data_IF_442204093781
#
_entry.id   IF_442204093781
#
_cell.length_a   1.000
_cell.length_b   1.000
_cell.length_c   1.000
_cell.angle_alpha   90.00
_cell.angle_beta   90.00
_cell.angle_gamma   90.00
#
_symmetry.space_group_name_H-M   'P 1'
#
loop_
_entity.id
_entity.type
_entity.pdbx_description
1 polymer ?
#
# COMPACT_ATOMS: atom_id res chain seq x y z
N UNK A 1 0.24 -10.90 26.07
CA UNK A 1 0.15 -10.98 24.67
C UNK A 1 0.30 -9.90 23.52
N UNK A 2 1.55 -10.23 22.88
CA UNK A 2 2.17 -9.16 22.28
C UNK A 2 1.58 -8.10 21.38
N UNK A 3 2.13 -7.14 21.49
CA UNK A 3 0.72 -5.56 20.91
C UNK A 3 0.81 -5.62 19.39
N UNK A 4 2.12 -5.97 18.96
CA UNK A 4 2.21 -6.89 17.55
C UNK A 4 1.69 -7.66 17.15
N UNK A 5 0.74 -8.72 17.51
CA UNK A 5 0.26 -9.85 17.27
C UNK A 5 -1.05 -9.04 16.83
N UNK A 6 -1.96 -8.14 18.19
CA UNK A 6 -3.29 -7.43 18.41
C UNK A 6 -3.14 -6.59 16.75
N UNK A 7 -2.23 -5.94 16.67
CA UNK A 7 -2.26 -4.73 15.68
C UNK A 7 -2.25 -5.36 14.58
N UNK A 8 -1.38 -6.24 14.13
CA UNK A 8 -1.62 -6.94 13.17
C UNK A 8 -2.79 -7.88 12.49
N UNK A 9 -3.74 -8.25 13.57
CA UNK A 9 -5.32 -9.35 13.67
C UNK A 9 -5.82 -8.04 13.18
N UNK A 10 -6.04 -6.75 13.58
CA UNK A 10 -6.77 -5.61 13.52
C UNK A 10 -6.63 -5.89 11.78
N UNK A 11 -4.98 -5.30 11.65
CA UNK A 11 -4.53 -5.09 10.28
C UNK A 11 -5.56 -5.81 9.31
N UNK A 12 -5.43 -6.90 9.38
CA UNK A 12 -6.24 -8.20 8.88
C UNK A 12 -7.56 -7.80 9.03
N UNK A 13 -8.37 -8.20 9.99
CA UNK A 13 -9.79 -7.50 10.06
C UNK A 13 -10.29 -6.10 9.18
N UNK A 14 -9.53 -4.91 9.36
CA UNK A 14 -9.88 -4.22 8.49
C UNK A 14 -9.39 -4.31 7.05
N UNK A 15 -8.71 -4.66 6.37
CA UNK A 15 -8.25 -5.04 5.18
C UNK A 15 -9.31 -6.07 4.89
N UNK A 16 -9.76 -7.30 5.42
CA UNK A 16 -10.93 -8.15 4.75
C UNK A 16 -12.09 -7.18 4.76
N UNK A 17 -12.32 -6.08 5.61
CA UNK A 17 -13.89 -5.94 5.41
C UNK A 17 -13.63 -4.50 4.53
N UNK A 18 -12.43 -3.94 4.14
CA UNK A 18 -12.37 -3.40 2.63
C UNK A 18 -11.98 -4.45 1.62
N UNK A 19 -11.78 -5.25 1.62
CA UNK A 19 -11.67 -6.08 -0.28
C UNK A 19 -13.01 -6.85 -0.02
N UNK A 20 -14.33 -7.29 1.40
CA UNK A 20 -15.42 -7.14 1.13
C UNK A 20 -16.29 -6.37 0.66
N UNK A 21 -16.28 -4.90 0.65
CA UNK A 21 -16.96 -3.66 0.82
C UNK A 21 -16.62 -3.50 -0.97
N UNK A 22 -15.38 -3.33 -1.19
CA UNK A 22 -14.66 -3.61 -2.63
C UNK A 22 -15.53 -4.33 -3.81
N UNK A 23 -15.34 -5.58 -2.96
CA UNK A 23 -16.15 -6.53 -3.91
C UNK A 23 -18.09 -6.17 -3.94
N UNK A 24 -18.46 -5.70 -2.81
CA UNK A 24 -20.12 -5.07 -3.06
C UNK A 24 -20.46 -3.85 -3.66
N UNK A 25 -19.17 -3.31 -4.05
CA UNK A 25 -19.38 -1.92 -5.03
C UNK A 25 -19.01 -2.28 -6.61
N UNK A 26 -18.29 -2.91 -6.58
CA UNK A 26 -18.41 -3.90 -7.77
C UNK A 26 -19.25 -4.36 -8.18
N UNK A 27 -20.30 -5.44 -7.23
CA UNK A 27 -20.92 -5.86 -7.72
C UNK A 27 -22.16 -5.07 -8.24
N UNK A 28 -22.50 -3.76 -7.65
CA UNK A 28 -23.08 -2.76 -7.86
C UNK A 28 -22.85 -1.87 -9.36
N UNK A 29 -21.68 -1.32 -9.33
CA UNK A 29 -21.02 -0.41 -9.94
C UNK A 29 -20.67 -0.74 -11.37
N UNK A 30 -20.37 -2.10 -11.21
CA UNK A 30 -19.75 -2.74 -12.79
C UNK A 30 -18.87 -2.46 -12.80
N UNK A 31 -17.59 -1.80 -12.15
CA UNK A 31 -16.34 -0.99 -12.58
C UNK A 31 -15.20 -1.95 -12.16
N UNK A 32 -14.33 -2.23 -13.39
CA UNK A 32 -13.31 -2.99 -13.10
C UNK A 32 -12.37 -2.32 -11.79
N UNK A 33 -12.28 -1.15 -11.68
CA UNK A 33 -11.60 -0.26 -10.80
C UNK A 33 -11.95 -1.03 -9.54
N UNK A 34 -13.35 -1.21 -8.94
CA UNK A 34 -13.30 -1.84 -7.51
C UNK A 34 -12.83 -3.27 -7.81
N UNK A 35 -12.63 -4.32 -8.57
CA UNK A 35 -11.74 -5.67 -8.40
C UNK A 35 -10.39 -5.19 -8.44
N UNK A 36 -10.14 -4.49 -9.00
CA UNK A 36 -8.31 -3.95 -8.50
C UNK A 36 -8.20 -3.96 -7.29
N UNK A 37 -9.05 -2.49 -6.70
CA UNK A 37 -8.96 -2.60 -4.98
C UNK A 37 -9.41 -3.61 -4.03
N UNK A 38 -10.08 -4.51 -4.58
CA UNK A 38 -10.19 -6.01 -4.12
C UNK A 38 -9.01 -7.12 -3.61
N UNK A 39 -8.55 -6.84 -5.18
CA UNK A 39 -6.89 -7.42 -5.64
C UNK A 39 -6.09 -7.20 -4.31
N UNK A 40 -5.93 -5.33 -4.31
CA UNK A 40 -5.18 -4.88 -3.46
C UNK A 40 -5.38 -5.29 -1.89
N UNK A 41 -6.35 -4.66 -1.52
CA UNK A 41 -6.48 -5.23 0.04
C UNK A 41 -6.77 -6.69 0.07
N UNK A 42 -7.16 -7.21 -0.62
CA UNK A 42 -6.67 -8.88 -0.28
C UNK A 42 -5.72 -9.84 -0.21
N UNK A 43 -4.40 -9.05 -1.47
CA UNK A 43 -3.38 -9.41 -1.24
C UNK A 43 -2.47 -8.63 -0.26
N UNK A 44 -2.97 -7.50 0.32
CA UNK A 44 -1.91 -7.26 1.51
C UNK A 44 -2.97 -7.96 2.92
N UNK A 45 -3.90 -8.21 3.11
CA UNK A 45 -4.98 -8.94 3.78
C UNK A 45 -4.03 -10.46 4.29
N UNK A 46 -4.34 -11.08 3.04
CA UNK A 46 -3.14 -11.91 2.94
C UNK A 46 -1.81 -12.66 3.25
N UNK A 47 -1.11 -11.47 2.85
CA UNK A 47 0.31 -11.42 3.60
C UNK A 47 0.89 -11.24 4.87
N UNK A 48 -0.14 -10.00 5.37
CA UNK A 48 -0.53 -9.80 6.49
C UNK A 48 -0.94 -11.04 7.71
N UNK A 49 -2.00 -11.76 7.41
CA UNK A 49 -2.91 -12.75 7.80
C UNK A 49 -1.75 -13.89 7.70
N UNK A 50 -0.79 -14.42 7.18
CA UNK A 50 0.51 -15.07 7.02
C UNK A 50 1.33 -15.04 7.75
N UNK A 51 1.89 -13.40 7.89
CA UNK A 51 2.49 -13.04 8.73
C UNK A 51 2.34 -13.57 10.26
N UNK A 52 1.14 -12.98 10.72
CA UNK A 52 0.33 -13.09 12.24
C UNK A 52 -0.06 -14.23 12.46
N UNK A 53 -0.35 -15.55 11.26
CA UNK A 53 -0.41 -16.63 11.99
C UNK A 53 0.69 -17.73 12.33
N UNK A 54 1.89 -16.72 11.63
CA UNK A 54 3.20 -17.71 11.99
C UNK A 54 3.43 -17.03 13.33
N UNK A 55 3.46 -15.94 13.37
CA UNK A 55 4.26 -14.99 14.89
C UNK A 55 3.16 -15.85 16.09
N UNK A 56 1.60 -16.16 15.95
CA UNK A 56 0.85 -16.46 16.66
C UNK A 56 1.44 -18.56 17.47
N UNK A 57 1.91 -19.34 16.15
CA UNK A 57 2.42 -20.23 16.09
C UNK A 57 4.08 -20.26 16.79
N UNK A 58 4.70 -19.88 16.11
CA UNK A 58 6.04 -19.74 16.60
C UNK A 58 6.71 -19.05 17.38
N UNK A 59 6.54 -17.79 17.78
CA UNK A 59 6.61 -16.64 18.62
C UNK A 59 7.75 -16.07 18.29
N UNK A 60 8.74 -16.31 17.29
CA UNK A 60 9.68 -15.41 16.94
C UNK A 60 9.08 -14.71 15.13
N UNK A 61 9.95 -13.59 15.10
CA UNK A 61 9.91 -13.21 13.74
C UNK A 61 10.97 -13.61 12.84
N UNK A 62 10.28 -14.07 11.98
CA UNK A 62 10.87 -14.80 11.11
C UNK A 62 11.93 -13.64 10.24
N UNK A 63 13.15 -13.96 9.53
CA UNK A 63 13.74 -12.98 9.60
C UNK A 63 13.99 -13.18 7.47
N UNK A 64 13.38 -13.96 6.81
CA UNK A 64 12.92 -13.97 5.24
C UNK A 64 11.46 -14.70 4.96
N UNK A 65 10.49 -13.35 4.80
CA UNK A 65 9.53 -15.10 4.63
C UNK A 65 8.51 -14.16 3.10
N UNK A 66 9.44 -15.24 2.10
CA UNK A 66 8.95 -14.71 0.86
C UNK A 66 7.20 -14.58 0.53
N UNK A 67 6.31 -15.67 1.32
CA UNK A 67 5.04 -15.55 1.21
C UNK A 67 4.44 -14.26 1.54
N UNK A 68 5.04 -13.63 2.45
CA UNK A 68 3.86 -12.62 2.96
C UNK A 68 4.88 -11.58 2.43
N UNK A 69 6.02 -11.72 1.58
CA UNK A 69 6.73 -10.57 1.01
C UNK A 69 6.17 -10.25 -0.16
N UNK A 70 5.81 -11.32 -1.04
CA UNK A 70 5.12 -11.24 -2.57
C UNK A 70 4.06 -11.04 -2.33
N UNK A 71 2.93 -11.36 -1.09
CA UNK A 71 1.31 -10.71 -0.72
C UNK A 71 1.90 -9.56 -0.88
N UNK A 72 2.84 -8.91 -0.23
CA UNK A 72 2.73 -7.27 0.21
C UNK A 72 3.17 -7.06 -1.47
N UNK A 73 3.83 -7.23 -1.87
CA UNK A 73 4.74 -7.06 -3.36
C UNK A 73 3.38 -6.86 -4.67
N UNK A 74 2.73 -8.02 -4.65
CA UNK A 74 1.16 -8.01 -5.24
C UNK A 74 0.62 -7.01 -4.76
N UNK A 75 0.08 -6.81 -3.67
CA UNK A 75 -0.87 -5.17 -3.21
C UNK A 75 -0.29 -3.68 -3.86
N UNK A 76 0.42 -3.81 -3.63
CA UNK A 76 1.60 -2.16 -4.33
C UNK A 76 1.13 -2.69 -5.75
N UNK A 77 1.58 -3.93 -6.50
CA UNK A 77 1.32 -3.97 -8.07
C UNK A 77 -0.17 -3.66 -8.38
N UNK A 78 -1.04 -3.92 -7.15
CA UNK A 78 -2.52 -4.05 -7.33
C UNK A 78 -2.59 -2.23 -7.21
N UNK A 79 -2.08 -1.62 -6.43
CA UNK A 79 -2.52 0.01 -5.94
C UNK A 79 -1.95 0.72 -7.52
N UNK A 80 -0.28 0.13 -8.08
CA UNK A 80 0.13 0.84 -9.38
C UNK A 80 -0.89 0.02 -10.77
N UNK A 81 -1.45 -0.69 -10.50
CA UNK A 81 -2.66 -0.93 -11.40
C UNK A 81 -3.65 0.24 -11.89
N UNK A 82 -4.19 0.17 -10.34
CA UNK A 82 -5.11 1.02 -9.84
C UNK A 82 -4.65 2.43 -10.68
N UNK A 83 -3.76 2.82 -10.01
CA UNK A 83 -3.51 4.13 -10.69
C UNK A 83 -3.54 4.23 -12.27
N UNK A 84 -3.01 3.63 -13.08
CA UNK A 84 -3.38 3.15 -14.56
C UNK A 84 -4.46 3.48 -14.97
N UNK A 85 -5.26 2.23 -14.53
CA UNK A 85 -6.77 1.90 -14.88
C UNK A 85 -7.42 3.19 -14.56
N UNK A 86 -7.78 4.16 -13.44
CA UNK A 86 -7.88 5.45 -13.65
C UNK A 86 -7.54 6.71 -14.74
N UNK A 87 -6.86 6.35 -14.64
CA UNK A 87 -6.19 7.49 -15.76
C UNK A 87 -5.68 7.12 -17.60
N UNK A 88 -6.48 5.96 -18.10
CA UNK A 88 -6.46 5.13 -19.04
C UNK A 88 -6.81 6.09 -20.26
N UNK A 89 -5.82 6.28 -20.81
CA UNK A 89 -6.39 7.43 -21.91
C UNK A 89 -4.99 8.60 -22.23
N UNK A 90 -4.82 9.26 -20.74
CA UNK A 90 -3.67 10.15 -20.48
C UNK A 90 -2.58 9.81 -21.14
N UNK A 91 -2.16 10.37 -22.26
CA UNK A 91 -0.63 10.21 -22.51
C UNK A 91 0.70 10.46 -21.58
N UNK A 92 1.40 9.77 -20.98
CA UNK A 92 2.34 10.25 -19.99
C UNK A 92 3.65 10.38 -20.70
N UNK A 93 3.95 11.64 -20.20
CA UNK A 93 5.50 12.02 -21.19
C UNK A 93 6.32 11.85 -20.37
N UNK A 94 7.27 11.29 -20.56
CA UNK A 94 8.38 11.59 -19.63
C UNK A 94 8.71 12.74 -18.93
N UNK A 95 8.76 13.01 -17.59
CA UNK A 95 8.86 14.05 -16.65
C UNK A 95 9.78 14.00 -15.75
N UNK A 96 10.89 15.37 -15.84
CA UNK A 96 12.16 14.92 -14.73
C UNK A 96 12.01 15.19 -13.40
N UNK A 97 11.10 15.66 -12.68
CA UNK A 97 10.87 15.94 -11.54
C UNK A 97 9.91 14.59 -10.47
N UNK A 98 8.71 14.28 -11.24
CA UNK A 98 8.60 12.61 -11.18
C UNK A 98 9.61 11.00 -10.75
N UNK A 99 10.31 11.39 -11.77
CA UNK A 99 11.40 10.77 -11.91
C UNK A 99 12.49 10.99 -10.99
N UNK A 100 12.85 12.36 -10.14
CA UNK A 100 13.40 12.09 -9.39
C UNK A 100 13.17 12.11 -7.64
N UNK A 101 12.23 12.22 -7.76
CA UNK A 101 11.12 11.58 -6.53
C UNK A 101 10.87 10.14 -6.38
N UNK A 102 10.71 9.33 -7.58
CA UNK A 102 10.69 7.90 -7.84
C UNK A 102 11.90 7.60 -7.57
N UNK A 103 13.01 7.95 -8.00
CA UNK A 103 14.36 7.71 -7.46
C UNK A 103 14.94 7.66 -6.42
N UNK A 104 14.51 8.86 -5.99
CA UNK A 104 14.84 9.15 -4.22
C UNK A 104 13.90 7.86 -3.45
N UNK A 105 12.27 7.57 -3.53
CA UNK A 105 12.10 6.83 -3.26
C UNK A 105 12.47 4.88 -3.24
N UNK A 106 12.81 4.81 -4.39
CA UNK A 106 13.44 3.62 -4.86
C UNK A 106 15.13 3.37 -3.87
N UNK A 107 15.59 4.46 -3.87
CA UNK A 107 16.94 4.58 -2.60
C UNK A 107 16.65 4.63 -1.74
N UNK A 108 15.88 5.08 -1.02
CA UNK A 108 15.38 4.89 0.54
C UNK A 108 15.14 3.65 0.39
N UNK A 109 14.17 2.62 0.27
CA UNK A 109 13.23 1.77 -0.09
C UNK A 109 14.29 0.55 -0.09
N UNK A 110 15.76 0.95 -0.94
CA UNK A 110 16.74 -0.40 -1.40
C UNK A 110 17.53 0.04 0.39
N UNK A 111 17.73 1.13 0.47
CA UNK A 111 18.50 1.54 1.44
C UNK A 111 17.91 0.58 2.60
N UNK A 112 16.53 1.03 3.01
CA UNK A 112 15.77 0.37 4.56
C UNK A 112 16.06 -1.09 3.95
N UNK A 113 16.67 -1.91 3.70
CA UNK A 113 16.33 -3.22 3.63
C UNK A 113 15.03 -3.87 3.67
N UNK A 114 14.02 -3.28 3.33
CA UNK A 114 12.38 -3.35 3.95
C UNK A 114 11.87 -5.37 4.32
N UNK A 115 12.88 -5.89 3.14
CA UNK A 115 12.57 -7.64 2.99
C UNK A 115 13.50 -8.31 4.00
N UNK A 116 14.97 -7.24 4.49
CA UNK A 116 16.11 -8.47 5.06
C UNK A 116 16.94 -8.13 4.00
N UNK A 117 17.93 -9.27 3.87
CA UNK A 117 18.83 -9.61 3.33
C UNK A 117 18.29 -10.12 1.77
N UNK A 118 17.30 -10.52 1.27
CA UNK A 118 16.37 -10.31 0.04
C UNK A 118 16.76 -9.37 -0.76
N UNK A 119 17.64 -8.84 -1.56
CA UNK A 119 17.68 -8.19 -2.23
C UNK A 119 16.69 -8.10 -3.43
N UNK A 120 16.35 -9.41 -3.96
CA UNK A 120 15.46 -9.66 -5.06
C UNK A 120 13.89 -8.56 -4.59
N UNK A 121 13.39 -9.42 -3.63
CA UNK A 121 11.91 -8.94 -2.65
C UNK A 121 12.11 -7.23 -2.71
N UNK A 122 13.11 -6.89 -1.87
CA UNK A 122 13.30 -5.77 -1.43
C UNK A 122 13.88 -4.76 -2.90
N UNK A 123 14.10 -5.16 -3.69
CA UNK A 123 14.27 -4.95 -5.17
C UNK A 123 12.95 -4.64 -6.03
N UNK A 124 12.33 -5.60 -6.23
CA UNK A 124 10.90 -5.87 -6.46
C UNK A 124 10.19 -4.75 -6.19
N UNK A 125 9.92 -4.48 -4.61
CA UNK A 125 9.29 -3.84 -3.81
C UNK A 125 9.84 -1.94 -4.10
N UNK A 126 11.08 -2.17 -4.07
CA UNK A 126 11.67 -0.72 -4.28
C UNK A 126 11.10 -0.06 -5.57
N UNK A 127 11.06 -0.74 -6.94
CA UNK A 127 10.92 -0.73 -8.36
C UNK A 127 9.29 -0.67 -8.19
N UNK A 128 8.48 -1.11 -7.79
CA UNK A 128 7.17 -0.77 -7.38
C UNK A 128 6.24 0.10 -6.81
N UNK A 129 7.27 0.75 -5.68
CA UNK A 129 6.78 2.06 -5.08
C UNK A 129 7.25 3.40 -5.73
N UNK A 130 8.32 3.10 -6.33
CA UNK A 130 9.15 4.24 -7.18
C UNK A 130 8.24 4.39 -8.22
N UNK A 131 7.98 3.30 -9.02
CA UNK A 131 6.81 3.46 -10.20
C UNK A 131 5.45 4.09 -9.76
N UNK A 132 4.85 3.76 -8.12
CA UNK A 132 3.68 3.87 -7.96
C UNK A 132 3.95 6.15 -7.40
N UNK A 133 5.12 5.92 -7.32
CA UNK A 133 5.89 7.37 -6.68
C UNK A 133 5.50 8.25 -8.41
N UNK A 134 5.91 7.65 -9.48
CA UNK A 134 6.30 8.33 -10.53
C UNK A 134 5.05 8.81 -10.85
N UNK A 135 4.48 7.93 -11.13
CA UNK A 135 2.96 7.71 -11.30
C UNK A 135 2.04 9.39 -10.68
N UNK A 136 1.95 9.03 -9.36
CA UNK A 136 1.21 9.54 -8.29
C UNK A 136 1.79 11.36 -8.91
N UNK A 137 3.22 12.10 -8.69
CA UNK A 137 3.80 12.79 -8.69
C UNK A 137 2.96 13.47 -10.28
N UNK A 138 3.51 12.54 -11.30
CA UNK A 138 2.91 12.98 -12.54
C UNK A 138 1.70 13.50 -13.02
N UNK A 139 0.70 13.22 -12.47
CA UNK A 139 -0.55 13.24 -11.95
C UNK A 139 -1.00 14.70 -11.43
N UNK A 140 -0.39 14.80 -9.80
CA UNK A 140 -0.40 15.98 -9.57
C UNK A 140 0.41 17.10 -10.07
N UNK A 141 1.25 16.97 -11.09
CA UNK A 141 2.09 18.06 -11.63
C UNK A 141 1.26 18.35 -13.23
N UNK A 142 0.67 17.51 -13.37
CA UNK A 142 0.27 17.73 -15.51
C UNK A 142 -1.18 17.06 -15.28
N UNK A 143 -1.69 16.77 -14.25
CA UNK A 143 -3.18 16.37 -14.32
C UNK A 143 -4.09 17.74 -14.19
N UNK A 144 -4.80 18.13 -14.88
CA UNK A 144 -5.90 19.41 -15.12
C UNK A 144 -6.58 19.34 -13.31
N UNK A 145 -6.49 18.72 -12.31
CA UNK A 145 -6.90 19.04 -11.17
C UNK A 145 -6.18 17.80 -10.43
N UNK A 146 -5.95 18.27 -8.84
CA UNK A 146 -5.16 17.46 -7.84
C UNK A 146 -6.20 16.26 -7.00
N UNK A 147 -6.54 15.58 -7.52
CA UNK A 147 -7.70 15.24 -6.88
C UNK A 147 -7.20 14.15 -5.91
N UNK A 148 -7.70 14.05 -4.61
CA UNK A 148 -7.08 12.87 -3.56
C UNK A 148 -6.86 11.57 -3.74
N UNK A 149 -7.57 10.80 -4.44
CA UNK A 149 -6.83 9.78 -5.02
C UNK A 149 -6.11 9.82 -5.91
N UNK A 150 -5.05 10.59 -6.51
CA UNK A 150 -3.90 10.98 -6.67
C UNK A 150 -2.87 11.29 -5.88
N UNK A 151 -2.76 11.64 -4.58
CA UNK A 151 -2.14 11.81 -3.48
C UNK A 151 -2.46 10.46 -2.46
N UNK A 152 -3.43 9.69 -2.40
CA UNK A 152 -3.27 8.78 -1.40
C UNK A 152 -2.50 7.54 -1.21
N UNK A 153 -2.09 6.96 -2.98
CA UNK A 153 -1.16 6.54 -3.04
C UNK A 153 0.12 6.56 -2.55
N UNK A 154 0.09 7.83 -2.94
CA UNK A 154 1.71 8.43 -2.30
C UNK A 154 1.86 8.35 -0.66
N UNK A 155 0.53 8.80 -0.07
CA UNK A 155 0.80 8.89 1.14
C UNK A 155 0.62 6.91 2.10
N UNK A 156 0.66 6.54 1.01
CA UNK A 156 0.59 5.04 1.71
C UNK A 156 2.08 4.78 1.28
N UNK A 157 2.33 4.96 -0.20
CA UNK A 157 4.18 4.65 -0.11
C UNK A 157 4.85 5.02 1.06
N UNK A 158 4.54 6.41 1.40
CA UNK A 158 5.31 7.40 2.61
C UNK A 158 5.34 6.48 3.97
N UNK A 159 3.89 6.13 4.33
CA UNK A 159 3.36 6.02 5.46
C UNK A 159 4.40 4.14 5.42
N UNK A 160 4.12 3.70 4.50
CA UNK A 160 4.98 2.61 4.39
C UNK A 160 6.73 2.06 4.64
N UNK A 161 7.03 3.10 4.20
CA UNK A 161 8.62 3.68 4.30
C UNK A 161 9.15 3.95 5.76
N UNK A 162 7.97 4.79 6.15
CA UNK A 162 8.27 5.39 7.52
C UNK A 162 7.90 4.17 8.35
N UNK A 163 7.26 3.44 8.38
CA UNK A 163 7.19 2.36 9.24
C UNK A 163 8.23 1.21 8.88
N UNK A 164 8.37 1.29 8.04
CA UNK A 164 9.59 0.39 8.17
C UNK A 164 10.96 1.11 8.89
N UNK A 165 11.30 2.14 8.79
CA UNK A 165 12.71 3.01 9.30
C UNK A 165 12.08 3.24 10.90
N UNK A 166 10.94 3.25 11.08
CA UNK A 166 10.40 3.56 12.65
C UNK A 166 10.55 2.11 13.36
N UNK A 167 10.63 0.79 12.29
CA UNK A 167 11.40 -0.43 13.09
C UNK A 167 12.18 -0.81 13.63
N UNK A 168 13.04 0.00 12.94
CA UNK A 168 14.29 -0.23 13.52
C UNK A 168 15.53 0.48 14.71
N UNK A 169 14.15 1.61 15.43
CA UNK A 169 14.45 2.70 16.19
C UNK A 169 13.33 1.93 17.30
N UNK A 170 12.59 1.37 17.24
CA UNK A 170 11.70 1.00 18.19
C UNK A 170 11.66 -0.87 17.97
N UNK A 171 12.87 -1.55 18.69
CA UNK A 171 12.28 -2.69 19.09
C UNK A 171 11.74 -3.80 20.32
N UNK A 172 10.90 -2.58 21.01
CA UNK A 172 10.07 -3.35 22.03
C UNK A 172 8.73 -3.06 21.59
N UNK A 173 8.05 -4.40 21.31
CA UNK A 173 6.57 -4.65 20.37
C UNK A 173 5.74 -5.13 21.67
N UNK A 174 6.10 -4.68 23.05
CA UNK A 174 5.10 -5.82 23.90
C UNK A 174 4.20 -4.25 23.93
N UNK A 175 4.82 -3.08 24.16
CA UNK A 175 3.74 -1.75 24.07
C UNK A 175 3.88 -0.92 22.70
N UNK A 176 2.53 -0.32 23.50
CA UNK A 176 2.07 0.88 22.61
C UNK A 176 3.54 1.59 22.08
N UNK A 177 3.58 2.08 20.97
CA UNK A 177 4.90 2.64 20.44
C UNK A 177 4.20 3.35 19.17
N UNK A 178 5.04 4.81 18.44
CA UNK A 178 5.28 5.13 17.01
C UNK A 178 4.73 3.88 15.96
N UNK A 179 5.79 3.31 15.90
CA UNK A 179 5.50 2.20 15.11
C UNK A 179 4.19 1.78 14.99
N UNK A 180 3.26 1.15 15.73
CA UNK A 180 2.18 0.83 16.23
C UNK A 180 1.50 1.87 15.87
N UNK A 181 1.67 2.99 16.22
CA UNK A 181 0.67 4.44 15.31
C UNK A 181 0.50 4.48 13.52
N UNK A 182 2.38 4.40 13.18
CA UNK A 182 2.02 4.62 11.77
C UNK A 182 1.44 3.42 10.77
N UNK A 183 1.29 2.04 11.73
CA UNK A 183 0.95 1.05 11.08
C UNK A 183 -0.91 1.22 11.35
N UNK A 184 -1.34 1.75 12.23
CA UNK A 184 -2.78 1.89 12.07
C UNK A 184 -2.83 3.33 11.51
N UNK A 185 -2.10 4.09 10.77
CA UNK A 185 -2.39 5.28 10.01
C UNK A 185 -2.19 4.49 8.76
N UNK A 186 -1.43 3.83 8.17
CA UNK A 186 -0.96 2.99 7.35
C UNK A 186 -2.23 2.29 6.79
N UNK A 187 -2.92 1.26 7.68
CA UNK A 187 -3.84 0.02 7.44
C UNK A 187 -5.37 1.03 6.95
N UNK A 188 -5.45 2.58 7.91
CA UNK A 188 -6.55 2.87 7.30
C UNK A 188 -6.59 3.74 6.44
N UNK A 189 -5.34 4.52 5.76
CA UNK A 189 -5.16 5.10 4.71
C UNK A 189 -5.25 4.01 3.43
N UNK A 190 -4.62 2.67 3.37
CA UNK A 190 -4.73 1.96 2.38
C UNK A 190 -6.25 1.75 2.35
N UNK A 191 -7.01 1.11 3.34
CA UNK A 191 -8.64 0.80 3.26
C UNK A 191 -9.40 1.93 3.07
N UNK A 192 -8.50 3.47 3.00
CA UNK A 192 -9.44 4.75 2.67
C UNK A 192 -9.40 5.15 1.36
N UNK A 193 -8.80 4.10 0.40
CA UNK A 193 -8.64 3.81 -0.96
C UNK A 193 -10.44 3.98 -1.94
N UNK A 194 -11.10 3.04 -0.82
CA UNK A 194 -12.24 2.86 -1.45
C UNK A 194 -13.14 4.18 -0.88
N UNK A 195 -13.45 4.85 0.08
CA UNK A 195 -14.12 5.84 -0.14
C UNK A 195 -13.35 6.91 -0.94
N UNK A 196 -12.00 7.11 -0.82
CA UNK A 196 -11.60 8.50 -1.83
C UNK A 196 -12.00 8.00 -3.20
N UNK A 197 -12.20 6.70 -3.97
CA UNK A 197 -12.63 6.21 -5.59
C UNK A 197 -13.82 6.54 -5.61
N UNK A 198 -15.10 6.04 -4.39
CA UNK A 198 -16.40 6.23 -4.73
C UNK A 198 -16.46 7.61 -4.77
N UNK A 199 -15.87 8.76 -3.85
CA UNK A 199 -16.04 9.80 -3.95
C UNK A 199 -16.00 10.70 -5.34
N UNK A 200 -15.00 10.22 -5.91
CA UNK A 200 -14.29 10.96 -7.31
C UNK A 200 -15.18 10.61 -8.14
N UNK A 201 -15.49 9.46 -8.42
CA UNK A 201 -16.71 8.34 -9.11
C UNK A 201 -18.23 8.93 -9.39
N UNK A 202 -18.55 9.58 -7.67
CA UNK A 202 -19.46 10.48 -8.02
C UNK A 202 -19.74 11.89 -8.21
N UNK A 203 -18.39 11.99 -8.36
CA UNK A 203 -18.21 13.31 -8.73
C UNK A 203 -18.36 13.91 -9.96
N UNK A 204 -18.59 12.42 -11.28
CA UNK A 204 -18.12 12.61 -12.42
C UNK A 204 -19.44 12.50 -13.23
N UNK A 205 -20.12 11.79 -12.50
CA UNK A 205 -21.72 11.55 -12.64
C UNK A 205 -22.61 12.65 -12.57
N UNK A 206 -22.33 13.51 -11.91
CA UNK A 206 -23.31 14.77 -11.36
C UNK A 206 -23.22 16.27 -12.42
N UNK A 207 -22.20 15.90 -13.68
CA UNK A 207 -21.60 16.67 -14.91
C UNK A 207 -22.35 16.24 -15.98
#
# INVERSE_FOLDING_TARGET
>A
MNFELIDNFIQVGVMLVAAVADIIFWFRQKDRIYIILALEHGCFMMGTLYYVLYLFIRGDVPQIFYVAEISWISSYLFLHTYQIVRRDGEKSRFAPVPAVCAAVIFIVAMRSEIFGPAILSTGAFAVTVGAITYIAVFHMQYGDDIRLTDVWPLICVILQLVLYISSHFFNDYTKFNLYFLIDFVLTFSVAGLLPCTVSEVKKHDVH
#
